data_IF_720467925444
#
_entry.id   IF_720467925444
#
_cell.length_a   1.000
_cell.length_b   1.000
_cell.length_c   1.000
_cell.angle_alpha   90.00
_cell.angle_beta   90.00
_cell.angle_gamma   90.00
#
_symmetry.space_group_name_H-M   'P 1'
#
loop_
_entity.id
_entity.type
_entity.pdbx_description
1 polymer ?
#
# COMPACT_ATOMS: atom_id res chain seq x y z
N UNK A 1 25.11 78.40 20.77
CA UNK A 1 24.94 77.29 19.61
C UNK A 1 24.54 75.99 19.67
N UNK A 2 23.94 75.46 20.01
CA UNK A 2 23.90 73.38 20.51
C UNK A 2 23.20 73.62 19.21
N UNK A 3 23.95 72.40 18.52
CA UNK A 3 23.55 71.45 17.44
C UNK A 3 22.98 70.01 18.54
N UNK A 4 21.78 69.88 17.93
CA UNK A 4 21.00 68.51 18.30
C UNK A 4 21.67 67.31 17.15
N UNK A 5 21.90 66.58 17.72
CA UNK A 5 22.41 65.39 16.83
C UNK A 5 20.53 64.43 17.22
N UNK A 6 20.39 64.58 15.52
CA UNK A 6 18.96 63.43 14.98
C UNK A 6 19.45 62.11 14.55
N UNK A 7 19.51 61.43 15.20
CA UNK A 7 19.62 59.61 14.99
C UNK A 7 18.51 59.54 14.37
N UNK A 8 18.54 59.08 12.83
CA UNK A 8 17.89 58.89 11.94
C UNK A 8 17.49 57.11 12.28
N UNK A 9 16.78 56.37 12.90
CA UNK A 9 16.78 54.85 12.65
C UNK A 9 15.79 54.48 11.96
N UNK A 10 16.58 53.97 10.87
CA UNK A 10 15.41 53.38 9.51
C UNK A 10 15.28 51.90 10.70
N UNK A 11 13.97 51.45 10.14
CA UNK A 11 13.44 50.85 11.06
C UNK A 11 13.17 49.96 9.39
N UNK A 12 14.08 48.56 8.78
CA UNK A 12 13.73 47.92 7.72
C UNK A 12 12.47 47.01 8.62
N UNK A 13 11.29 47.50 7.35
CA UNK A 13 10.60 46.47 7.83
C UNK A 13 10.65 45.21 6.24
N UNK A 14 11.18 43.77 7.31
CA UNK A 14 11.23 42.89 6.45
C UNK A 14 9.95 42.29 6.11
N UNK A 15 9.08 42.57 4.89
CA UNK A 15 7.87 41.46 4.65
C UNK A 15 8.42 40.25 4.58
N UNK A 16 7.85 39.52 5.33
CA UNK A 16 7.57 38.30 4.87
C UNK A 16 6.51 37.86 3.71
N UNK A 17 6.74 37.79 3.22
CA UNK A 17 6.12 37.45 1.70
C UNK A 17 5.42 36.07 2.31
N UNK A 18 4.62 35.90 3.02
CA UNK A 18 4.06 34.18 3.56
C UNK A 18 2.96 34.15 2.01
N UNK A 19 3.38 33.09 0.89
CA UNK A 19 3.12 32.80 0.01
C UNK A 19 1.03 31.81 0.38
N UNK A 20 0.07 32.01 1.31
CA UNK A 20 -0.67 31.34 1.60
C UNK A 20 -1.14 30.71 0.26
N UNK A 21 -0.21 29.00 -0.43
CA UNK A 21 -1.27 28.32 -0.86
C UNK A 21 -2.45 28.51 -0.71
N UNK A 22 -3.31 29.01 -1.52
CA UNK A 22 -4.68 29.05 -1.26
C UNK A 22 -5.25 27.74 -1.27
N UNK A 23 -5.48 26.93 -0.45
CA UNK A 23 -6.37 26.01 0.07
C UNK A 23 -7.11 25.14 -1.05
N UNK A 24 -7.01 24.92 -2.50
CA UNK A 24 -7.93 24.55 -3.31
C UNK A 24 -8.55 23.65 -2.74
N UNK A 25 -9.51 23.97 -2.02
CA UNK A 25 -11.30 22.92 -1.69
C UNK A 25 -11.59 22.27 -3.39
N UNK A 26 -10.64 21.17 -3.09
CA UNK A 26 -11.23 19.91 -4.30
C UNK A 26 -12.99 19.63 -3.87
N UNK A 27 -13.33 20.03 -4.29
CA UNK A 27 -15.41 19.28 -4.37
C UNK A 27 -14.64 18.21 -5.26
N UNK A 28 -14.12 17.15 -4.69
CA UNK A 28 -13.87 15.79 -4.82
C UNK A 28 -15.25 15.59 -4.31
N UNK A 29 -16.23 15.71 -5.04
CA UNK A 29 -17.66 14.61 -4.79
C UNK A 29 -16.85 12.99 -5.33
N UNK A 30 -17.25 12.54 -4.47
CA UNK A 30 -16.84 10.67 -4.59
C UNK A 30 -17.77 10.29 -5.66
N UNK A 31 -17.42 9.79 -6.64
CA UNK A 31 -17.33 9.23 -7.57
C UNK A 31 -18.23 8.23 -7.93
N UNK A 32 -17.96 7.25 -6.88
CA UNK A 32 -18.34 5.65 -6.46
C UNK A 32 -18.63 5.58 -5.35
N UNK A 33 -19.55 4.85 -5.24
CA UNK A 33 -19.82 4.31 -3.83
C UNK A 33 -20.43 2.81 -3.56
N UNK A 34 -19.80 1.80 -3.29
CA UNK A 34 -20.45 0.12 -3.23
C UNK A 34 -20.54 -0.54 -1.98
N UNK A 35 -21.48 -1.28 -1.52
CA UNK A 35 -21.20 -1.62 -0.11
C UNK A 35 -20.82 -3.38 -0.59
N UNK A 36 -19.68 -3.58 0.15
CA UNK A 36 -19.61 -5.61 -0.20
C UNK A 36 -20.44 -5.92 -1.16
N UNK A 37 -20.25 -6.84 -1.83
CA UNK A 37 -20.41 -7.79 -3.05
C UNK A 37 -20.62 -8.68 -1.61
N UNK A 38 -20.08 -9.49 -1.27
CA UNK A 38 -20.23 -10.54 -0.15
C UNK A 38 -19.46 -10.35 0.85
N UNK A 39 -19.93 -10.77 2.05
CA UNK A 39 -19.13 -10.52 3.47
C UNK A 39 -19.43 -12.39 4.16
N UNK A 40 -18.49 -12.40 4.39
CA UNK A 40 -18.39 -14.03 5.53
C UNK A 40 -17.25 -13.83 6.30
N UNK A 41 -17.07 -14.56 7.18
CA UNK A 41 -16.77 -14.89 8.43
C UNK A 41 -15.64 -16.37 7.50
N UNK A 42 -14.40 -16.00 7.61
CA UNK A 42 -13.58 -16.79 7.26
C UNK A 42 -12.49 -17.78 7.68
N UNK A 43 -12.16 -18.84 7.78
CA UNK A 43 -11.02 -19.66 9.51
C UNK A 43 -9.84 -20.15 8.16
N UNK A 44 -8.63 -19.77 8.35
CA UNK A 44 -7.52 -20.07 7.83
C UNK A 44 -7.88 -21.53 7.57
N UNK A 45 -7.11 -22.12 6.19
CA UNK A 45 -6.89 -23.73 6.17
C UNK A 45 -5.28 -23.65 5.92
N UNK A 46 -4.62 -24.59 6.49
CA UNK A 46 -3.21 -24.93 6.60
C UNK A 46 -2.71 -26.35 5.62
N UNK A 47 -3.66 -27.36 6.12
CA UNK A 47 -3.61 -28.53 5.65
C UNK A 47 -3.77 -28.81 4.27
N UNK A 48 -4.58 -27.82 3.23
CA UNK A 48 -4.24 -27.79 1.76
C UNK A 48 -1.95 -27.90 1.57
N UNK A 49 -1.89 -28.78 0.29
CA UNK A 49 -1.04 -28.50 -0.42
C UNK A 49 -0.77 -27.55 -1.51
N UNK A 50 0.37 -27.15 -1.11
CA UNK A 50 0.41 -25.89 -2.03
C UNK A 50 -0.15 -26.53 -3.47
N UNK A 51 0.03 -25.32 -4.50
CA UNK A 51 -0.52 -25.32 -5.64
C UNK A 51 -0.16 -26.47 -6.46
N UNK A 52 -0.37 -27.82 -7.10
CA UNK A 52 0.70 -28.64 -8.31
C UNK A 52 0.74 -27.29 -8.94
N UNK A 53 2.57 -27.77 -8.77
CA UNK A 53 3.06 -27.64 -10.64
C UNK A 53 2.33 -28.33 -11.64
N UNK A 54 1.50 -26.96 -12.47
CA UNK A 54 0.93 -27.65 -13.60
C UNK A 54 1.35 -29.27 -14.47
N UNK A 55 0.92 -30.01 -14.66
CA UNK A 55 0.98 -31.07 -15.31
C UNK A 55 2.04 -30.96 -16.32
N UNK A 56 1.79 -29.65 -17.03
CA UNK A 56 2.66 -29.34 -18.16
C UNK A 56 4.65 -28.37 -17.89
N UNK A 57 4.36 -28.56 -16.55
CA UNK A 57 5.70 -27.82 -15.87
C UNK A 57 5.97 -26.22 -16.27
N UNK A 58 4.87 -25.18 -16.90
CA UNK A 58 4.40 -24.47 -17.39
C UNK A 58 3.94 -23.62 -15.97
N UNK A 59 4.77 -22.56 -15.18
CA UNK A 59 4.88 -21.76 -14.53
C UNK A 59 3.69 -21.12 -15.05
N UNK A 60 2.74 -20.38 -14.32
CA UNK A 60 1.79 -19.31 -14.49
C UNK A 60 2.95 -18.28 -14.03
N UNK A 61 2.71 -17.75 -15.63
CA UNK A 61 3.89 -16.67 -15.85
C UNK A 61 2.18 -15.09 -15.84
N UNK A 62 2.08 -14.41 -15.04
CA UNK A 62 1.84 -13.20 -14.55
C UNK A 62 2.31 -12.34 -15.80
N UNK A 63 3.05 -12.58 -16.68
CA UNK A 63 3.54 -11.55 -17.54
C UNK A 63 2.97 -10.27 -17.68
N UNK A 64 3.07 -9.26 -16.58
CA UNK A 64 3.32 -7.91 -16.20
C UNK A 64 4.37 -7.76 -17.19
N UNK A 65 3.89 -7.58 -18.77
CA UNK A 65 5.03 -6.88 -19.47
C UNK A 65 5.29 -5.52 -18.84
N UNK A 66 6.31 -5.06 -17.93
CA UNK A 66 6.80 -3.61 -17.06
C UNK A 66 7.63 -3.15 -18.61
N UNK A 67 6.75 -2.25 -19.14
CA UNK A 67 6.93 -1.47 -20.19
C UNK A 67 7.76 -0.81 -19.49
N UNK A 68 9.52 -1.10 -19.21
CA UNK A 68 10.61 0.12 -19.35
C UNK A 68 9.34 1.30 -19.95
N UNK A 69 9.51 1.77 -19.35
CA UNK A 69 9.82 3.36 -19.60
C UNK A 69 11.41 3.28 -20.31
N UNK A 70 10.95 3.80 -21.71
CA UNK A 70 12.31 4.40 -22.89
C UNK A 70 12.34 5.68 -21.73
N UNK A 71 13.66 5.84 -20.83
CA UNK A 71 13.83 6.88 -20.76
C UNK A 71 14.73 7.95 -21.88
N UNK A 72 13.85 8.48 -22.13
CA UNK A 72 14.24 9.94 -23.02
C UNK A 72 14.94 10.64 -21.83
N UNK A 73 16.19 10.73 -22.18
CA UNK A 73 17.13 11.99 -20.91
C UNK A 73 16.33 13.27 -21.26
N UNK A 74 15.03 13.32 -20.71
CA UNK A 74 15.20 14.81 -20.64
C UNK A 74 15.80 15.76 -20.69
N UNK A 75 16.50 17.09 -20.92
CA UNK A 75 17.42 17.77 -20.45
C UNK A 75 17.71 18.72 -19.07
N UNK A 76 16.16 18.62 -18.67
CA UNK A 76 15.86 18.63 -17.27
C UNK A 76 15.33 17.67 -15.62
N UNK A 77 16.12 16.62 -16.16
CA UNK A 77 15.97 15.09 -15.52
C UNK A 77 17.05 15.03 -14.48
N UNK A 78 18.01 15.72 -14.37
CA UNK A 78 18.74 15.86 -13.79
C UNK A 78 19.43 17.37 -13.30
N UNK A 79 19.96 17.76 -12.12
CA UNK A 79 20.49 18.80 -12.29
C UNK A 79 21.63 18.84 -12.66
N UNK A 80 22.25 19.87 -13.32
CA UNK A 80 23.16 19.50 -14.37
C UNK A 80 24.23 19.35 -13.51
N UNK A 81 25.25 18.60 -13.29
CA UNK A 81 26.50 18.00 -12.12
C UNK A 81 25.75 17.10 -10.91
N UNK A 82 24.78 16.29 -11.34
CA UNK A 82 24.15 15.12 -10.68
C UNK A 82 23.21 15.73 -9.36
N UNK A 83 22.80 15.05 -8.65
CA UNK A 83 21.64 14.92 -7.71
C UNK A 83 22.67 15.31 -6.56
N UNK A 84 22.43 16.51 -6.08
CA UNK A 84 23.07 17.48 -5.01
C UNK A 84 22.61 16.46 -3.54
N UNK A 85 21.58 15.88 -3.74
CA UNK A 85 21.18 15.18 -2.30
C UNK A 85 21.39 14.31 -2.23
N UNK A 86 22.34 13.15 -3.61
CA UNK A 86 23.06 11.63 -3.73
C UNK A 86 24.00 12.00 -2.15
N UNK A 87 23.75 10.84 -1.53
CA UNK A 87 24.66 10.66 -0.40
C UNK A 87 26.06 9.52 -1.21
N UNK A 88 27.10 10.64 -1.20
CA UNK A 88 28.34 9.99 -1.54
C UNK A 88 29.06 9.28 -0.35
N UNK A 89 28.62 9.72 0.65
CA UNK A 89 29.81 9.32 1.61
C UNK A 89 29.48 7.77 2.25
N UNK A 90 30.20 6.96 2.01
CA UNK A 90 29.88 5.80 2.68
C UNK A 90 29.73 5.79 4.61
N UNK A 91 28.96 5.35 4.93
CA UNK A 91 28.63 5.50 5.95
C UNK A 91 29.86 5.09 7.11
N UNK A 92 30.34 5.69 7.81
CA UNK A 92 31.43 4.94 8.73
C UNK A 92 30.57 4.39 9.96
N UNK A 93 29.69 4.27 10.02
CA UNK A 93 28.44 4.16 11.06
C UNK A 93 29.01 1.77 10.35
N UNK A 94 29.25 1.32 11.47
CA UNK A 94 29.35 -0.62 11.18
C UNK A 94 27.65 -0.76 10.53
N UNK A 95 27.60 -1.62 9.93
CA UNK A 95 26.56 -2.34 9.65
C UNK A 95 25.59 -3.17 11.28
N UNK A 96 24.86 -2.94 11.10
CA UNK A 96 24.21 -3.64 12.55
C UNK A 96 24.01 -5.08 11.91
N UNK A 97 24.07 -5.90 12.34
CA UNK A 97 23.74 -7.28 11.52
C UNK A 97 22.14 -7.21 12.27
N UNK A 98 21.12 -8.14 11.28
CA UNK A 98 19.97 -8.23 11.77
C UNK A 98 19.97 -8.92 12.81
N UNK A 99 19.23 -9.10 13.92
CA UNK A 99 18.99 -9.68 15.14
C UNK A 99 18.06 -11.17 15.09
N UNK A 100 17.23 -10.84 13.96
CA UNK A 100 17.21 -12.30 13.32
C UNK A 100 16.86 -11.91 11.91
N UNK A 101 17.34 -13.15 11.36
CA UNK A 101 17.03 -13.69 9.90
C UNK A 101 16.56 -15.18 9.56
N UNK A 102 15.75 -15.00 8.83
CA UNK A 102 15.11 -16.73 8.06
C UNK A 102 15.25 -16.03 7.29
N UNK A 103 15.09 -17.63 6.27
CA UNK A 103 14.76 -17.76 5.01
C UNK A 103 12.72 -17.73 5.07
N UNK A 104 12.33 -17.07 4.03
CA UNK A 104 10.91 -17.01 4.43
C UNK A 104 10.29 -18.12 2.87
N UNK A 105 8.98 -17.88 2.61
CA UNK A 105 8.79 -18.00 1.30
C UNK A 105 9.72 -18.28 0.10
N UNK A 106 9.58 -19.50 -0.59
CA UNK A 106 10.24 -19.50 -1.62
C UNK A 106 9.56 -20.06 -3.18
N UNK A 107 10.22 -19.78 -4.11
CA UNK A 107 9.25 -19.79 -5.02
C UNK A 107 8.43 -21.38 -5.43
N UNK A 108 9.38 -22.54 -4.90
CA UNK A 108 8.74 -24.07 -4.67
C UNK A 108 7.73 -23.91 -4.40
N UNK A 109 7.20 -23.26 -2.88
CA UNK A 109 6.08 -22.98 -2.31
C UNK A 109 5.13 -22.73 -2.76
N UNK A 110 5.39 -21.24 -3.57
CA UNK A 110 4.28 -20.25 -4.28
C UNK A 110 3.88 -21.37 -5.85
N UNK A 111 4.07 -22.07 -6.14
CA UNK A 111 4.04 -23.02 -7.43
C UNK A 111 4.95 -22.71 -8.90
N UNK A 112 6.22 -22.03 -8.19
CA UNK A 112 6.48 -20.81 -9.23
C UNK A 112 6.02 -19.70 -9.97
N UNK A 113 5.31 -18.86 -9.23
CA UNK A 113 5.07 -17.36 -9.22
C UNK A 113 5.74 -16.77 -9.69
N UNK A 114 5.64 -16.04 -10.89
CA UNK A 114 6.69 -14.79 -11.57
C UNK A 114 5.91 -13.92 -12.16
N UNK A 115 6.28 -12.42 -11.40
CA UNK A 115 7.04 -12.29 -10.52
C UNK A 115 6.40 -12.71 -9.20
N UNK A 116 7.14 -12.58 -7.85
CA UNK A 116 6.85 -12.89 -6.42
C UNK A 116 5.84 -12.34 -5.98
N UNK A 117 5.88 -10.98 -6.07
CA UNK A 117 5.54 -9.70 -5.49
C UNK A 117 5.62 -9.57 -3.67
N UNK A 118 6.47 -9.84 -3.38
CA UNK A 118 6.03 -10.17 -1.97
C UNK A 118 5.80 -9.23 -1.09
N UNK A 119 4.83 -9.62 -0.03
CA UNK A 119 4.26 -8.70 1.17
C UNK A 119 4.64 -9.31 2.16
N UNK A 120 4.71 -7.93 3.83
CA UNK A 120 5.48 -8.52 4.38
C UNK A 120 5.17 -7.47 5.47
N UNK A 121 4.52 -8.01 6.88
CA UNK A 121 3.94 -7.15 7.73
C UNK A 121 4.57 -7.74 9.24
N UNK A 122 4.80 -6.98 10.43
CA UNK A 122 5.22 -7.47 11.99
C UNK A 122 4.26 -6.81 12.90
N UNK A 123 3.67 -8.23 13.30
CA UNK A 123 2.63 -7.30 14.51
C UNK A 123 3.78 -7.81 16.00
N UNK A 124 2.91 -7.77 17.36
CA UNK A 124 3.58 -7.77 18.19
C UNK A 124 4.27 -9.45 18.59
N UNK A 125 3.61 -10.43 18.27
CA UNK A 125 3.61 -11.57 18.19
C UNK A 125 4.14 -12.48 17.13
N UNK A 126 3.61 -11.54 15.93
CA UNK A 126 3.61 -12.34 14.40
C UNK A 126 4.21 -12.00 13.48
N UNK A 127 4.86 -12.42 12.36
CA UNK A 127 4.96 -11.72 11.16
C UNK A 127 4.24 -12.85 10.19
N UNK A 128 3.65 -11.95 8.83
CA UNK A 128 3.06 -12.46 8.12
C UNK A 128 3.76 -12.03 6.79
N UNK A 129 3.42 -13.14 5.99
CA UNK A 129 4.41 -13.47 4.94
C UNK A 129 3.53 -13.93 3.39
N UNK A 130 3.01 -12.62 2.66
CA UNK A 130 2.37 -13.47 1.57
C UNK A 130 3.46 -13.25 0.45
N UNK A 131 3.27 -14.26 -0.70
CA UNK A 131 4.21 -14.18 -2.30
C UNK A 131 3.34 -14.34 -2.90
N UNK A 132 2.99 -14.22 -4.21
CA UNK A 132 2.58 -14.87 -5.23
C UNK A 132 2.42 -16.17 -5.47
N UNK A 133 1.65 -17.31 -4.68
CA UNK A 133 0.09 -17.04 -4.94
C UNK A 133 -0.16 -17.58 -3.52
N UNK A 134 1.02 -17.52 -2.31
CA UNK A 134 0.38 -18.49 -1.20
C UNK A 134 1.25 -17.20 0.05
N UNK A 135 0.57 -17.88 1.09
CA UNK A 135 1.12 -16.90 2.08
C UNK A 135 1.42 -18.15 3.58
N UNK A 136 1.95 -17.57 4.58
CA UNK A 136 2.78 -18.10 5.80
C UNK A 136 2.90 -17.40 6.74
N UNK A 137 2.80 -17.85 7.73
CA UNK A 137 2.69 -17.06 9.42
C UNK A 137 4.07 -17.76 10.28
N UNK A 138 4.54 -16.66 10.85
CA UNK A 138 6.31 -17.31 11.66
C UNK A 138 5.79 -16.45 13.01
N UNK A 139 6.18 -17.00 14.06
CA UNK A 139 6.50 -15.99 14.82
C UNK A 139 8.14 -15.21 14.79
N UNK A 140 7.85 -14.11 15.94
CA UNK A 140 9.19 -12.99 15.99
C UNK A 140 10.60 -13.79 15.90
N UNK A 141 10.77 -15.54 16.26
CA UNK A 141 12.01 -15.72 15.71
C UNK A 141 12.15 -16.70 14.58
N UNK A 142 11.31 -16.40 13.45
CA UNK A 142 11.23 -16.89 12.43
C UNK A 142 10.67 -18.49 12.17
N UNK A 143 10.31 -18.67 13.41
CA UNK A 143 9.95 -20.40 13.65
C UNK A 143 8.35 -20.34 12.22
N UNK A 144 8.19 -21.49 11.82
CA UNK A 144 6.98 -21.09 10.66
C UNK A 144 6.05 -21.68 12.03
N UNK A 145 4.86 -20.95 12.27
CA UNK A 145 4.07 -21.14 12.93
C UNK A 145 2.70 -22.28 12.30
N UNK A 146 2.69 -21.77 10.62
CA UNK A 146 1.80 -22.25 10.12
C UNK A 146 2.37 -23.35 8.71
N UNK A 147 1.83 -23.81 7.94
CA UNK A 147 2.18 -24.71 6.67
C UNK A 147 2.14 -23.52 5.34
N UNK A 148 2.63 -23.35 4.50
CA UNK A 148 2.46 -22.59 3.67
C UNK A 148 0.86 -22.62 2.84
N UNK A 149 0.09 -21.59 2.87
CA UNK A 149 -1.35 -22.04 2.35
C UNK A 149 -1.85 -20.96 1.64
N UNK A 150 -2.23 -21.57 0.26
CA UNK A 150 -2.62 -20.86 -0.89
C UNK A 150 -3.51 -19.33 -0.31
N UNK A 151 -3.41 -18.44 -1.70
CA UNK A 151 -4.65 -17.02 -0.86
C UNK A 151 -5.84 -17.15 -1.17
N UNK A 152 -6.04 -18.09 -2.57
CA UNK A 152 -7.28 -18.14 -2.70
C UNK A 152 -7.93 -19.90 -1.40
N UNK A 153 -7.11 -20.34 -0.70
CA UNK A 153 -7.85 -20.44 0.39
C UNK A 153 -8.67 -19.77 1.56
N UNK A 154 -7.81 -18.49 1.53
CA UNK A 154 -8.18 -18.21 2.56
C UNK A 154 -9.42 -16.54 1.97
N UNK A 155 -8.91 -16.30 0.70
CA UNK A 155 -9.38 -15.26 0.63
C UNK A 155 -10.47 -15.15 -0.52
N UNK A 156 -10.44 -16.73 -1.55
CA UNK A 156 -11.43 -17.02 -2.12
C UNK A 156 -10.89 -16.05 -3.59
N UNK A 157 -11.79 -16.10 -4.72
CA UNK A 157 -11.83 -15.23 -5.93
C UNK A 157 -10.53 -15.93 -6.81
N UNK A 158 -10.10 -17.21 -5.96
CA UNK A 158 -8.68 -17.96 -6.98
C UNK A 158 -7.28 -17.17 -6.26
N UNK A 159 -6.39 -17.50 -6.70
CA UNK A 159 -5.01 -17.57 -6.61
C UNK A 159 -4.55 -16.04 -7.90
N UNK A 160 -5.12 -15.41 -7.75
CA UNK A 160 -5.26 -14.04 -8.89
C UNK A 160 -3.94 -13.10 -8.66
N UNK A 161 -3.52 -12.84 -7.45
CA UNK A 161 -1.78 -12.26 -7.34
C UNK A 161 -1.79 -11.14 -6.16
N UNK A 162 -0.55 -10.20 -6.53
CA UNK A 162 -0.94 -8.95 -5.60
C UNK A 162 -0.97 -8.74 -4.17
N UNK A 163 -0.50 -9.82 -3.40
CA UNK A 163 -1.00 -9.99 -2.53
C UNK A 163 -0.45 -8.54 -1.67
N UNK A 164 -1.45 -8.23 -0.60
CA UNK A 164 -0.71 -7.55 0.29
C UNK A 164 -1.19 -7.64 1.69
N UNK A 165 -0.07 -7.52 2.42
CA UNK A 165 -0.71 -7.63 4.18
C UNK A 165 -0.39 -6.66 4.66
N UNK A 166 -1.12 -5.88 5.72
CA UNK A 166 -0.68 -5.00 6.78
C UNK A 166 -1.23 -5.22 8.30
N UNK A 167 -0.09 -5.12 8.97
CA UNK A 167 -0.50 -5.17 10.38
C UNK A 167 -1.47 -3.53 10.85
N UNK A 168 -2.64 -3.53 11.20
CA UNK A 168 -3.30 -2.28 11.85
C UNK A 168 -2.95 -2.41 13.13
N UNK A 169 -2.11 -1.59 13.88
CA UNK A 169 -1.60 -1.80 15.15
C UNK A 169 -2.72 -0.83 15.75
N UNK A 170 -3.36 0.26 15.16
CA UNK A 170 -4.57 0.89 15.97
C UNK A 170 -5.65 -0.36 16.81
N UNK A 171 -6.06 -1.21 15.90
CA UNK A 171 -7.00 -1.78 16.36
C UNK A 171 -6.39 -3.09 16.81
N UNK A 172 -5.23 -3.45 16.44
CA UNK A 172 -4.15 -5.24 17.05
C UNK A 172 -5.07 -5.94 15.86
N UNK A 173 -4.78 -5.71 14.53
CA UNK A 173 -5.80 -6.64 13.46
C UNK A 173 -4.79 -6.44 12.11
N UNK A 174 -5.01 -7.62 11.63
CA UNK A 174 -4.11 -8.56 10.29
C UNK A 174 -5.27 -7.96 9.08
N UNK A 175 -4.64 -6.93 8.31
CA UNK A 175 -5.46 -6.98 6.78
C UNK A 175 -4.84 -7.55 5.76
N UNK A 176 -5.09 -8.49 4.57
CA UNK A 176 -5.02 -9.23 3.80
C UNK A 176 -5.49 -8.82 2.52
N UNK A 177 -4.66 -9.12 1.60
CA UNK A 177 -5.78 -8.53 0.48
C UNK A 177 -5.47 -9.35 -1.10
N UNK A 178 -5.61 -9.40 -2.10
CA UNK A 178 -5.56 -10.19 -3.00
C UNK A 178 -6.47 -9.41 -3.92
N UNK A 179 -6.47 -8.91 -5.80
CA UNK A 179 -7.09 -8.74 -6.28
C UNK A 179 -8.07 -10.20 -6.74
N UNK A 180 -9.03 -10.60 -7.18
CA UNK A 180 -9.89 -10.97 -8.36
C UNK A 180 -9.45 -10.98 -10.27
N UNK A 181 -9.54 -11.92 -10.57
CA UNK A 181 -10.04 -12.12 -12.14
C UNK A 181 -11.31 -11.49 -12.39
N UNK A 182 -12.21 -10.85 -11.63
CA UNK A 182 -13.48 -10.15 -11.56
C UNK A 182 -13.49 -9.01 -12.13
N UNK A 183 -12.25 -8.14 -11.38
CA UNK A 183 -12.24 -6.70 -11.56
C UNK A 183 -13.09 -6.35 -9.90
N UNK A 184 -12.30 -7.14 -8.62
CA UNK A 184 -12.78 -7.27 -7.60
C UNK A 184 -11.78 -6.73 -6.54
N UNK A 185 -11.42 -6.04 -5.50
CA UNK A 185 -10.54 -6.10 -4.42
C UNK A 185 -11.34 -6.96 -3.33
N UNK A 186 -10.79 -8.26 -2.69
CA UNK A 186 -10.63 -9.18 -1.58
C UNK A 186 -9.67 -8.95 -0.62
N UNK A 187 -10.53 -8.18 0.67
CA UNK A 187 -10.41 -7.81 1.76
C UNK A 187 -10.41 -8.81 3.32
N UNK A 188 -9.42 -9.16 3.77
CA UNK A 188 -9.93 -10.04 5.02
C UNK A 188 -9.21 -9.16 5.86
N UNK A 189 -9.63 -8.75 7.00
CA UNK A 189 -10.00 -8.58 8.49
C UNK A 189 -9.74 -9.30 9.46
N UNK A 190 -8.61 -9.66 10.48
CA UNK A 190 -8.67 -10.41 11.26
C UNK A 190 -9.47 -10.31 12.03
N UNK A 191 -10.34 -11.02 13.34
CA UNK A 191 -11.11 -10.93 14.00
C UNK A 191 -10.65 -10.55 15.38
N UNK A 192 -9.19 -11.49 15.17
CA UNK A 192 -8.55 -11.04 16.94
C UNK A 192 -6.84 -10.91 16.46
N UNK A 193 -6.08 -10.62 16.98
CA UNK A 193 -4.40 -10.33 17.08
C UNK A 193 -3.53 -11.52 16.25
N UNK A 194 -4.38 -12.46 16.78
CA UNK A 194 -3.88 -13.75 16.05
C UNK A 194 -4.05 -14.30 14.50
N UNK A 195 -3.27 -13.94 13.81
CA UNK A 195 -3.22 -14.20 12.21
C UNK A 195 -4.03 -15.75 11.88
N UNK A 196 -3.84 -17.17 12.75
CA UNK A 196 -4.18 -17.87 12.55
C UNK A 196 -5.21 -18.51 12.45
N UNK A 197 -6.32 -17.09 13.18
CA UNK A 197 -7.49 -17.09 13.66
C UNK A 197 -8.59 -17.00 12.63
N UNK A 198 -9.80 -16.70 13.14
CA UNK A 198 -10.93 -16.15 11.89
C UNK A 198 -10.30 -14.78 11.70
N UNK A 199 -10.91 -14.61 10.43
CA UNK A 199 -11.05 -13.16 9.39
C UNK A 199 -12.71 -12.98 9.00
N UNK A 200 -12.74 -11.58 8.81
CA UNK A 200 -14.12 -11.02 8.27
C UNK A 200 -13.59 -10.58 7.07
N UNK A 201 -14.46 -11.35 5.75
CA UNK A 201 -13.51 -11.47 4.42
C UNK A 201 -14.71 -10.79 3.32
N UNK A 202 -14.30 -9.53 2.98
CA UNK A 202 -15.30 -9.03 1.99
C UNK A 202 -14.71 -9.00 0.33
N UNK A 203 -15.57 -9.09 -0.07
CA UNK A 203 -15.52 -8.83 -1.62
C UNK A 203 -16.11 -7.56 -2.52
N UNK A 204 -15.48 -6.47 -3.17
CA UNK A 204 -15.65 -5.21 -3.67
C UNK A 204 -15.63 -5.50 -5.08
N UNK A 205 -16.44 -5.14 -5.82
CA UNK A 205 -16.69 -5.11 -6.84
C UNK A 205 -16.50 -3.52 -7.39
N UNK A 206 -15.28 -3.42 -8.78
CA UNK A 206 -15.07 -2.47 -8.91
C UNK A 206 -15.72 -1.82 -10.58
N UNK A 207 -15.21 -0.91 -11.41
CA UNK A 207 -15.45 -0.97 -12.48
C UNK A 207 -14.91 -0.98 -13.57
N UNK A 208 -13.34 -1.61 -13.36
CA UNK A 208 -12.19 -2.31 -14.20
C UNK A 208 -11.59 -2.74 -12.99
N UNK A 209 -10.34 -3.78 -13.50
CA UNK A 209 -9.33 -4.23 -12.70
C UNK A 209 -8.48 -3.58 -12.25
N UNK A 210 -7.83 -3.60 -10.75
CA UNK A 210 -7.30 -3.13 -9.52
C UNK A 210 -5.97 -3.19 -10.09
N UNK A 211 -5.36 -2.95 -11.13
CA UNK A 211 -3.87 -3.43 -10.71
C UNK A 211 -2.86 -2.60 -10.24
N UNK A 212 -1.89 -3.34 -9.42
CA UNK A 212 -0.80 -2.43 -8.46
C UNK A 212 -1.09 -1.99 -7.34
N UNK A 213 -2.36 -2.46 -6.40
CA UNK A 213 -3.06 -1.68 -5.30
C UNK A 213 -1.84 -1.34 -4.37
N UNK A 214 -2.03 0.09 -3.50
CA UNK A 214 -1.51 0.44 -2.64
C UNK A 214 -2.31 0.60 -1.59
N UNK A 215 -2.08 0.25 -0.31
CA UNK A 215 -2.94 -0.04 0.85
C UNK A 215 -2.61 1.25 2.11
N UNK A 216 -2.99 1.88 2.63
CA UNK A 216 -2.87 3.01 3.90
C UNK A 216 -4.08 2.13 5.33
N UNK A 217 -3.42 2.49 6.15
CA UNK A 217 -4.31 2.85 7.45
C UNK A 217 -4.49 4.03 7.87
N UNK A 218 -5.74 4.79 7.77
CA UNK A 218 -5.96 5.98 8.70
C UNK A 218 -7.07 6.35 9.32
N UNK A 219 -7.38 7.31 10.31
CA UNK A 219 -8.57 7.11 11.18
C UNK A 219 -9.66 6.38 10.56
N UNK A 220 -9.95 7.12 9.43
CA UNK A 220 -11.64 6.80 8.92
C UNK A 220 -11.64 5.77 7.82
N UNK A 221 -10.36 5.10 7.43
CA UNK A 221 -10.97 4.34 6.60
C UNK A 221 -9.43 3.70 6.43
N UNK A 222 -9.25 2.04 5.30
CA UNK A 222 -8.79 1.76 5.15
C UNK A 222 -8.33 2.62 3.39
N UNK A 223 -7.45 3.15 3.38
CA UNK A 223 -7.07 3.81 1.74
C UNK A 223 -6.83 3.35 0.56
N UNK A 224 -6.91 2.69 -0.04
CA UNK A 224 -6.50 2.39 -1.92
C UNK A 224 -6.18 2.72 -2.74
N UNK A 225 -5.01 2.64 -3.61
CA UNK A 225 -4.90 3.45 -4.81
C UNK A 225 -4.90 2.14 -5.82
N UNK A 226 -4.87 2.09 -7.12
CA UNK A 226 -4.55 1.28 -8.28
C UNK A 226 -4.67 1.84 -9.51
N UNK A 227 -3.88 1.34 -10.29
CA UNK A 227 -3.39 1.19 -11.54
C UNK A 227 -4.79 1.17 -12.57
N UNK A 228 -5.66 1.79 -12.81
CA UNK A 228 -7.23 1.36 -13.30
C UNK A 228 -7.26 3.01 -13.92
N UNK A 229 -8.36 3.10 -14.63
CA UNK A 229 -8.79 4.02 -15.50
C UNK A 229 -10.38 4.11 -14.77
N UNK A 230 -10.47 5.27 -14.63
CA UNK A 230 -11.98 5.85 -13.63
C UNK A 230 -11.45 6.13 -12.39
N UNK A 231 -12.29 5.94 -11.36
CA UNK A 231 -11.70 5.91 -10.24
C UNK A 231 -10.48 4.62 -9.60
N UNK A 232 -9.64 5.35 -9.24
CA UNK A 232 -8.48 4.73 -9.06
C UNK A 232 -7.56 5.41 -7.76
N UNK A 233 -8.36 5.67 -6.83
CA UNK A 233 -8.08 6.19 -5.32
C UNK A 233 -9.58 5.68 -4.83
N UNK A 234 -9.51 4.70 -3.51
CA UNK A 234 -10.65 4.25 -2.76
C UNK A 234 -10.30 4.50 -1.62
N UNK A 235 -11.80 4.14 -0.38
CA UNK A 235 -11.62 4.09 1.04
C UNK A 235 -12.62 3.45 1.24
N UNK A 236 -12.68 2.63 2.41
CA UNK A 236 -13.45 1.44 2.81
C UNK A 236 -13.68 1.80 4.29
N UNK A 237 -14.41 1.44 4.39
CA UNK A 237 -15.03 1.66 6.23
C UNK A 237 -14.21 0.71 7.20
N UNK A 238 -12.93 1.48 7.13
CA UNK A 238 -12.72 0.36 8.39
C UNK A 238 -13.27 0.17 9.70
N UNK A 239 -13.92 0.83 10.44
CA UNK A 239 -15.19 0.85 11.51
C UNK A 239 -15.82 -0.40 11.30
N UNK A 240 -16.41 -0.56 10.01
CA UNK A 240 -17.68 -1.28 9.85
C UNK A 240 -16.69 -2.60 9.90
N UNK A 241 -15.74 -2.68 8.57
CA UNK A 241 -14.70 -3.94 8.52
C UNK A 241 -14.06 -4.45 9.71
N UNK A 242 -13.83 -4.03 10.47
CA UNK A 242 -13.38 -4.31 11.96
C UNK A 242 -14.50 -4.85 12.88
N UNK A 243 -15.74 -4.94 12.79
CA UNK A 243 -17.21 -5.18 13.17
C UNK A 243 -17.63 -6.19 12.49
N UNK A 244 -17.06 -6.26 11.30
CA UNK A 244 -17.73 -7.68 10.52
C UNK A 244 -19.18 -7.44 10.37
N UNK A 245 -19.49 -5.69 9.82
CA UNK A 245 -20.62 -5.58 9.37
C UNK A 245 -20.61 -5.59 7.84
N UNK A 246 -21.75 -6.42 7.14
CA UNK A 246 -21.83 -6.89 6.26
C UNK A 246 -22.28 -5.31 4.81
N UNK A 247 -22.65 -4.27 5.81
CA UNK A 247 -22.82 -3.30 5.16
C UNK A 247 -21.70 -2.08 4.88
N UNK A 248 -20.45 -2.54 5.23
CA UNK A 248 -19.54 -2.25 4.72
C UNK A 248 -19.00 -1.59 3.37
N UNK A 249 -18.48 -0.68 3.22
CA UNK A 249 -18.30 0.02 1.81
C UNK A 249 -16.97 0.44 1.51
N UNK A 250 -17.24 0.58 -0.15
CA UNK A 250 -15.74 1.32 -0.41
C UNK A 250 -16.43 2.27 -1.62
N UNK A 251 -15.52 3.09 -1.36
CA UNK A 251 -16.03 4.64 -1.63
C UNK A 251 -14.47 5.17 -2.54
N UNK A 252 -15.40 5.55 -3.85
CA UNK A 252 -14.06 5.67 -5.29
C UNK A 252 -14.29 6.87 -5.33
N UNK A 253 -12.99 7.49 -5.56
CA UNK A 253 -12.21 8.60 -6.36
C UNK A 253 -11.80 8.67 -7.45
N UNK A 254 -12.12 9.84 -8.27
CA UNK A 254 -10.88 9.80 -9.48
C UNK A 254 -9.70 10.54 -9.03
N UNK A 255 -8.71 10.45 -8.98
CA UNK A 255 -7.66 11.49 -9.08
C UNK A 255 -6.92 11.57 -10.03
N UNK A 256 -6.42 13.07 -10.76
CA UNK A 256 -5.77 12.98 -11.69
C UNK A 256 -4.76 12.17 -11.97
N UNK A 257 -4.95 11.53 -13.22
CA UNK A 257 -3.47 11.10 -13.78
C UNK A 257 -2.32 11.48 -14.30
N UNK A 258 -1.30 11.67 -13.34
CA UNK A 258 0.18 12.32 -13.55
C UNK A 258 1.00 11.75 -14.90
N UNK A 259 0.76 11.17 -14.76
CA UNK A 259 1.68 9.91 -16.45
C UNK A 259 0.55 9.55 -17.21
N UNK A 260 1.01 9.64 -18.36
CA UNK A 260 0.18 8.75 -19.69
C UNK A 260 0.97 7.35 -19.85
N UNK A 261 2.00 7.07 -19.30
CA UNK A 261 2.56 5.45 -19.24
C UNK A 261 3.52 5.40 -18.40
N UNK A 262 3.20 3.91 -18.03
CA UNK A 262 3.75 2.83 -16.96
C UNK A 262 3.11 2.56 -15.40
N UNK A 263 3.63 2.63 -14.62
CA UNK A 263 2.91 2.40 -13.43
C UNK A 263 2.86 3.72 -12.59
N UNK A 264 1.54 4.82 -12.58
CA UNK A 264 1.01 5.33 -11.68
C UNK A 264 0.01 5.78 -10.48
N UNK A 265 0.46 4.86 -9.92
CA UNK A 265 -0.70 4.75 -9.04
C UNK A 265 0.38 5.45 -7.63
N UNK A 266 -0.42 6.83 -7.37
CA UNK A 266 -0.16 7.61 -6.10
C UNK A 266 0.08 6.78 -4.75
N UNK A 267 0.20 7.23 -3.25
CA UNK A 267 0.67 5.77 -2.25
C UNK A 267 0.06 7.10 -1.79
N UNK A 268 -1.09 6.43 -0.95
CA UNK A 268 -1.93 6.81 0.44
C UNK A 268 -0.71 6.53 1.40
N UNK A 269 -1.15 8.18 1.96
CA UNK A 269 -0.44 8.04 3.59
C UNK A 269 -0.95 7.38 4.75
N UNK A 270 -0.17 6.55 5.01
CA UNK A 270 -0.38 5.99 6.68
C UNK A 270 0.04 6.38 8.21
N UNK A 271 -1.02 6.02 8.76
CA UNK A 271 -0.63 6.09 10.05
C UNK A 271 0.09 5.82 10.82
N UNK A 272 1.10 6.58 11.60
CA UNK A 272 2.13 6.35 11.66
C UNK A 272 2.31 5.95 13.35
N UNK A 273 2.40 6.71 14.33
CA UNK A 273 2.78 6.36 15.50
C UNK A 273 1.16 6.88 16.39
N UNK A 274 0.58 7.43 16.20
CA UNK A 274 -0.84 7.43 16.32
C UNK A 274 -1.63 7.49 15.25
N UNK A 275 -3.12 7.44 15.35
CA UNK A 275 -4.32 7.95 14.51
C UNK A 275 -4.50 9.40 14.54
N UNK A 276 -4.43 9.79 13.57
CA UNK A 276 -5.05 11.48 13.27
C UNK A 276 -6.19 11.48 14.02
N UNK A 277 -6.39 12.30 13.91
CA UNK A 277 -7.65 13.30 14.66
C UNK A 277 -8.80 12.83 13.77
N UNK A 278 -9.94 12.40 13.98
CA UNK A 278 -11.13 12.19 13.45
C UNK A 278 -11.36 13.85 12.59
N UNK A 279 -11.64 13.30 11.01
CA UNK A 279 -12.02 14.55 10.07
C UNK A 279 -10.64 15.12 9.64
N UNK A 280 -9.35 14.16 10.08
CA UNK A 280 -7.94 14.93 9.16
C UNK A 280 -8.01 14.11 7.35
N UNK A 281 -7.96 15.20 6.60
CA UNK A 281 -8.03 14.28 5.41
C UNK A 281 -7.12 13.15 5.15
N UNK A 282 -7.11 12.13 4.77
CA UNK A 282 -5.80 11.48 4.01
C UNK A 282 -5.49 12.15 2.93
N UNK A 283 -3.62 11.94 2.63
CA UNK A 283 -2.93 12.41 1.77
C UNK A 283 -2.40 11.30 0.91
N UNK A 284 -2.43 11.76 -0.64
CA UNK A 284 -2.37 10.70 -1.13
C UNK A 284 -0.56 11.34 -1.98
N UNK A 285 0.19 10.88 -2.33
CA UNK A 285 1.80 11.26 -2.51
C UNK A 285 1.70 10.19 -3.98
N UNK A 286 2.34 11.25 -5.17
CA UNK A 286 3.38 11.12 -6.27
C UNK A 286 4.16 11.78 -5.97
N UNK A 287 5.68 11.38 -6.79
CA UNK A 287 6.67 11.25 -7.27
C UNK A 287 6.85 11.00 -8.48
N UNK A 288 6.73 12.26 -9.42
CA UNK A 288 7.30 12.59 -10.58
C UNK A 288 8.56 12.88 -10.80
N UNK A 289 9.40 11.74 -11.59
CA UNK A 289 10.65 12.06 -12.03
C UNK A 289 10.34 12.90 -13.02
N UNK A 290 11.14 14.30 -13.61
CA UNK A 290 10.79 15.17 -14.82
C UNK A 290 12.01 14.51 -16.51
N UNK A 291 12.45 13.05 -15.78
CA UNK A 291 12.45 11.92 -16.93
C UNK A 291 11.53 11.32 -17.48
N UNK A 292 10.32 11.29 -16.72
CA UNK A 292 9.06 10.53 -17.17
C UNK A 292 7.94 11.64 -17.99
N UNK A 293 8.52 13.04 -17.84
CA UNK A 293 7.44 13.73 -18.27
C UNK A 293 7.44 13.44 -19.94
#
# INVERSE_FOLDING_TARGET
>A
MKLKNIISTSLSFLTLFVVAQEKQESNNSFSFSVTASDMKVVTPVFDEPVLPINEDGKTYFVRNKMRRNKFTNSENALPKGGDPLLNHQKSSHPNKAPIVNWDGLNSSQSGGATPPDPSGAVGPNHYVQMVNSVYQIFDKSGNALTNPATLGSLLGGGNAGDPIVMYDKFADRWFLSQFSHQNQLIVAVSQTPDPTGAYNLYTFGLSSFPDYPKYSVWSDGYYVTANKSGDNAFVMERDKMLAGDPTAQIIGFTIPSLSTGGFFSVLPATASSTLPAVGTPNYLFYFQDDAWA
#
